data_IF_217412735390
#
_entry.id   IF_217412735390
#
_cell.length_a   1.000
_cell.length_b   1.000
_cell.length_c   1.000
_cell.angle_alpha   90.00
_cell.angle_beta   90.00
_cell.angle_gamma   90.00
#
_symmetry.space_group_name_H-M   'P 1'
#
loop_
_entity.id
_entity.type
_entity.pdbx_description
1 polymer ?
#
# COMPACT_ATOMS: atom_id res chain seq x y z
N UNK A 1 10.26 36.13 -3.77
CA UNK A 1 9.90 35.57 -4.99
C UNK A 1 10.70 34.22 -5.12
N UNK A 2 11.50 34.03 -4.68
CA UNK A 2 12.27 32.50 -4.81
C UNK A 2 11.79 31.71 -3.17
N UNK A 3 12.02 31.87 -2.38
CA UNK A 3 10.86 31.14 -0.72
C UNK A 3 9.84 30.55 -1.60
N UNK A 4 8.71 31.33 -2.47
CA UNK A 4 7.52 30.96 -2.91
C UNK A 4 7.32 30.15 -3.66
N UNK A 5 8.94 30.10 -4.97
CA UNK A 5 8.67 28.88 -5.91
C UNK A 5 9.41 27.60 -5.60
N UNK A 6 10.29 27.85 -4.16
CA UNK A 6 10.92 26.87 -3.60
C UNK A 6 9.80 25.76 -2.99
N UNK A 7 9.10 26.38 -2.00
CA UNK A 7 7.93 26.11 -1.66
C UNK A 7 6.59 25.33 -2.79
N UNK A 8 6.12 26.17 -3.76
CA UNK A 8 5.41 24.94 -4.51
C UNK A 8 6.23 24.19 -5.19
N UNK A 9 7.77 24.01 -5.63
CA UNK A 9 8.82 22.86 -5.92
C UNK A 9 8.01 21.59 -4.94
N UNK A 10 8.31 21.73 -3.55
CA UNK A 10 8.93 21.10 -2.65
C UNK A 10 7.02 20.40 -2.78
N UNK A 11 5.84 21.45 -2.56
CA UNK A 11 4.64 20.64 -2.23
C UNK A 11 4.39 19.65 -3.81
N UNK A 12 4.55 19.92 -4.97
CA UNK A 12 4.66 19.27 -5.92
C UNK A 12 5.23 18.11 -5.93
N UNK A 13 6.97 18.15 -5.66
CA UNK A 13 7.37 16.64 -5.35
C UNK A 13 6.57 15.59 -4.33
N UNK A 14 6.00 16.31 -2.90
CA UNK A 14 5.41 15.44 -2.35
C UNK A 14 3.98 15.16 -3.15
N UNK A 15 3.07 16.26 -3.37
CA UNK A 15 2.07 15.37 -4.21
C UNK A 15 2.44 14.36 -5.40
N UNK A 16 3.30 14.58 -5.89
CA UNK A 16 4.13 13.48 -7.01
C UNK A 16 4.47 12.30 -6.38
N UNK A 17 5.19 11.97 -5.14
CA UNK A 17 5.81 10.88 -4.76
C UNK A 17 4.08 10.04 -4.42
N UNK A 18 3.47 10.93 -3.31
CA UNK A 18 2.04 10.21 -3.07
C UNK A 18 1.26 9.38 -4.15
N UNK A 19 1.07 10.50 -5.06
CA UNK A 19 0.00 10.79 -6.61
C UNK A 19 0.84 9.76 -7.45
N UNK A 20 2.57 9.50 -7.33
CA UNK A 20 3.44 8.49 -8.31
C UNK A 20 3.28 7.03 -7.78
N UNK A 21 2.82 7.23 -6.69
CA UNK A 21 2.56 5.40 -6.12
C UNK A 21 1.72 4.97 -6.63
N UNK A 22 0.24 5.82 -6.19
CA UNK A 22 -1.20 5.28 -6.64
C UNK A 22 -1.02 4.68 -8.45
N UNK A 23 -0.43 5.81 -9.33
CA UNK A 23 -0.54 5.73 -10.32
C UNK A 23 0.66 4.47 -10.83
N UNK A 24 1.61 4.33 -10.24
CA UNK A 24 2.94 2.79 -10.53
C UNK A 24 1.98 1.54 -9.99
N UNK A 25 1.47 2.19 -8.75
CA UNK A 25 0.54 0.78 -8.41
C UNK A 25 -0.89 0.27 -9.67
N UNK A 26 -1.66 1.25 -9.69
CA UNK A 26 -2.59 0.94 -10.53
C UNK A 26 -2.08 0.54 -12.20
N UNK A 27 -1.11 1.07 -12.78
CA UNK A 27 -0.26 0.41 -13.89
C UNK A 27 0.08 -0.84 -13.62
N UNK A 28 0.96 -0.97 -12.59
CA UNK A 28 1.66 -2.20 -12.58
C UNK A 28 0.88 -3.64 -12.27
N UNK A 29 -0.44 -3.27 -11.21
CA UNK A 29 -1.20 -4.69 -11.70
C UNK A 29 -1.64 -5.32 -12.48
N UNK A 30 -1.48 -4.36 -13.57
CA UNK A 30 -1.94 -5.45 -14.94
C UNK A 30 -1.47 -6.30 -15.18
N UNK A 31 0.07 -6.22 -14.77
CA UNK A 31 1.40 -7.21 -15.35
C UNK A 31 1.66 -8.11 -13.79
N UNK A 32 0.84 -8.23 -13.09
CA UNK A 32 1.49 -8.74 -12.14
C UNK A 32 1.11 -10.10 -12.36
N UNK A 33 2.10 -11.31 -11.58
CA UNK A 33 2.78 -12.52 -11.86
C UNK A 33 2.78 -12.67 -13.21
N UNK A 34 2.88 -11.84 -14.25
CA UNK A 34 3.63 -12.02 -15.21
C UNK A 34 5.00 -12.26 -15.50
N UNK A 35 6.03 -12.65 -15.51
CA UNK A 35 7.66 -13.41 -16.23
C UNK A 35 7.60 -11.80 -17.16
N UNK A 36 8.90 -11.12 -16.87
CA UNK A 36 9.29 -10.02 -17.75
C UNK A 36 9.39 -10.17 -19.00
N UNK A 37 9.11 -9.73 -20.12
CA UNK A 37 8.91 -10.58 -21.59
C UNK A 37 8.12 -11.44 -22.00
N UNK A 38 6.93 -11.87 -21.32
CA UNK A 38 5.84 -12.52 -21.60
C UNK A 38 4.54 -11.72 -21.86
N UNK A 39 4.53 -10.54 -21.82
CA UNK A 39 3.26 -10.30 -22.07
C UNK A 39 3.29 -9.07 -23.16
N UNK A 40 2.80 -7.95 -23.86
CA UNK A 40 2.84 -7.43 -24.54
C UNK A 40 3.01 -6.02 -23.92
N UNK A 41 4.12 -5.10 -24.00
CA UNK A 41 4.12 -3.78 -23.30
C UNK A 41 2.97 -3.07 -23.09
N UNK A 42 2.54 -2.59 -22.24
CA UNK A 42 1.22 -1.86 -21.61
C UNK A 42 2.54 -0.33 -21.78
N UNK A 43 1.45 0.77 -22.24
CA UNK A 43 2.04 2.26 -22.26
C UNK A 43 0.68 3.59 -21.45
N UNK A 44 -0.21 2.87 -20.96
CA UNK A 44 -1.16 3.26 -20.68
C UNK A 44 -2.33 2.77 -19.67
N UNK A 45 -2.63 2.98 -18.49
CA UNK A 45 -3.59 2.79 -17.34
C UNK A 45 -4.92 1.76 -17.48
N UNK A 46 -4.21 0.55 -18.51
CA UNK A 46 -5.28 -0.48 -19.16
C UNK A 46 -6.19 -1.12 -18.09
N UNK A 47 -5.95 -1.18 -16.93
CA UNK A 47 -6.63 -1.95 -15.53
C UNK A 47 -5.98 -3.87 -15.97
N UNK A 48 -7.74 -3.81 -15.39
CA UNK A 48 -7.68 -6.21 -15.38
C UNK A 48 -6.38 -6.65 -14.76
N UNK A 49 -5.20 -7.56 -14.47
CA UNK A 49 -4.67 -7.94 -13.78
C UNK A 49 -5.28 -9.06 -13.44
N UNK A 50 -4.48 -9.64 -11.83
CA UNK A 50 -5.71 -10.78 -11.40
C UNK A 50 -6.87 -10.83 -10.75
N UNK A 51 -6.92 -8.86 -10.18
CA UNK A 51 -8.17 -8.50 -9.62
C UNK A 51 -8.81 -8.32 -10.43
N UNK A 52 -8.89 -8.11 -12.01
CA UNK A 52 -10.07 -7.67 -12.86
C UNK A 52 -10.70 -6.03 -12.66
N UNK A 53 -9.41 -5.31 -12.09
CA UNK A 53 -9.44 -4.14 -11.89
C UNK A 53 -9.80 -3.24 -13.81
N UNK A 54 -10.49 -1.75 -12.96
CA UNK A 54 -10.56 -0.91 -13.83
C UNK A 54 -9.36 -0.15 -14.26
N UNK A 55 -9.33 0.51 -15.27
CA UNK A 55 -8.46 1.76 -15.27
C UNK A 55 -8.66 2.76 -14.27
N UNK A 56 -7.44 2.71 -13.72
CA UNK A 56 -7.08 3.47 -12.20
C UNK A 56 -7.67 2.85 -10.77
N UNK A 57 -8.15 1.72 -11.10
CA UNK A 57 -8.20 1.17 -9.43
C UNK A 57 -6.82 0.54 -9.59
N UNK A 58 -6.46 0.89 -8.27
CA UNK A 58 -5.13 0.28 -7.08
C UNK A 58 -5.57 -0.53 -6.35
N UNK A 59 -4.40 -1.48 -5.76
CA UNK A 59 -4.07 -2.39 -5.05
C UNK A 59 -3.78 -1.99 -3.78
N UNK A 60 -3.12 -3.04 -2.53
CA UNK A 60 -3.10 -2.89 -1.12
C UNK A 60 -1.83 -1.62 -0.59
N UNK A 61 -0.92 -1.84 -1.60
CA UNK A 61 -0.03 -1.32 -1.63
C UNK A 61 -0.46 0.63 -1.33
N UNK A 62 -1.38 0.97 -2.56
CA UNK A 62 -1.94 2.28 -2.14
C UNK A 62 -3.05 2.58 -1.05
N UNK A 63 -3.65 1.21 -0.62
CA UNK A 63 -4.50 1.39 0.55
C UNK A 63 -3.67 1.69 1.59
N UNK A 64 -2.34 0.89 2.22
CA UNK A 64 -1.06 1.17 3.02
C UNK A 64 -0.97 2.52 3.23
N UNK A 65 -0.57 2.85 1.64
CA UNK A 65 0.02 4.08 2.06
C UNK A 65 -1.03 5.34 2.88
N UNK A 66 -2.30 4.85 1.91
CA UNK A 66 -3.07 5.90 2.54
C UNK A 66 -3.59 5.66 4.12
N UNK A 67 -3.43 4.42 4.83
CA UNK A 67 -4.03 4.02 6.25
C UNK A 67 -2.43 5.24 7.24
N UNK A 68 -1.17 4.54 6.45
CA UNK A 68 -0.22 5.50 7.09
C UNK A 68 -0.32 6.79 7.00
N UNK A 69 -0.82 7.70 5.78
CA UNK A 69 -0.57 9.07 5.56
C UNK A 69 -1.88 9.23 6.66
N UNK A 70 -3.22 8.74 6.78
CA UNK A 70 -4.02 9.28 7.69
C UNK A 70 -3.62 9.50 8.97
N UNK A 71 -2.71 8.12 9.31
CA UNK A 71 -2.74 8.18 10.83
C UNK A 71 -1.14 9.02 11.68
N UNK A 72 -0.22 9.35 10.23
CA UNK A 72 0.47 10.62 10.45
C UNK A 72 0.08 12.00 10.57
N UNK A 73 -0.89 11.93 9.90
CA UNK A 73 -1.73 13.43 9.83
C UNK A 73 -2.12 13.28 11.34
N UNK A 74 -3.53 12.26 10.92
CA UNK A 74 -4.29 12.38 12.47
C UNK A 74 -3.78 12.64 14.03
N UNK A 75 -2.33 11.63 13.57
CA UNK A 75 -1.41 11.98 14.71
C UNK A 75 -0.12 12.70 15.28
N UNK A 76 -0.24 13.64 14.26
CA UNK A 76 1.00 14.50 14.29
C UNK A 76 2.52 13.37 14.59
N UNK A 77 2.47 12.25 14.40
CA UNK A 77 3.49 11.56 14.97
C UNK A 77 3.56 10.26 14.09
N UNK A 78 4.24 9.25 14.44
CA UNK A 78 4.12 8.05 14.05
C UNK A 78 4.35 7.26 15.02
N UNK A 79 2.93 6.54 14.82
CA UNK A 79 2.76 5.77 16.20
C UNK A 79 2.07 4.51 15.31
N UNK A 80 2.58 3.31 15.70
CA UNK A 80 2.45 2.23 15.03
C UNK A 80 1.47 1.55 15.56
N UNK A 81 0.31 1.81 16.45
CA UNK A 81 -0.51 1.36 17.10
C UNK A 81 -1.83 1.66 16.00
N UNK A 82 -2.02 2.92 16.20
CA UNK A 82 -2.37 3.61 15.22
C UNK A 82 -2.71 2.54 13.72
N UNK A 83 -1.73 2.95 13.05
CA UNK A 83 -1.29 2.64 11.86
C UNK A 83 -1.82 0.84 11.71
N UNK A 84 -1.52 0.27 12.51
CA UNK A 84 -1.90 -1.08 12.35
C UNK A 84 -3.28 -1.49 13.10
N UNK A 85 -4.18 -0.63 13.81
CA UNK A 85 -5.45 -0.28 13.92
C UNK A 85 -5.97 -0.09 12.66
N UNK A 86 -5.87 0.85 11.66
CA UNK A 86 -5.94 1.30 10.12
C UNK A 86 -5.96 0.27 9.46
N UNK A 87 -4.99 -0.42 9.20
CA UNK A 87 -4.42 -1.86 8.47
C UNK A 87 -5.46 -2.82 8.62
N UNK A 88 -5.92 -3.52 10.00
CA UNK A 88 -6.72 -4.09 10.53
C UNK A 88 -8.29 -3.64 9.81
N UNK A 89 -8.42 -2.34 9.98
CA UNK A 89 -10.19 -1.71 8.83
C UNK A 89 -10.17 -1.97 7.75
N UNK A 90 -8.76 -1.57 7.32
CA UNK A 90 -9.07 -2.64 6.03
C UNK A 90 -9.24 -3.79 5.67
N UNK A 91 -8.34 -4.47 6.69
CA UNK A 91 -8.32 -5.90 6.45
C UNK A 91 -9.79 -6.49 6.35
N UNK A 92 -10.99 -6.18 7.58
CA UNK A 92 -11.54 -6.57 8.15
C UNK A 92 -12.92 -5.73 7.34
N UNK A 93 -12.69 -4.84 6.96
CA UNK A 93 -13.89 -4.05 6.09
C UNK A 93 -13.79 -3.13 4.83
N UNK A 94 -12.78 -3.55 4.52
CA UNK A 94 -12.56 -2.40 3.09
C UNK A 94 -12.29 -1.32 2.98
N UNK A 95 -11.62 -0.93 4.29
CA UNK A 95 -11.25 0.45 4.52
C UNK A 95 -10.31 1.29 3.70
N UNK A 96 -10.38 2.17 3.11
CA UNK A 96 -9.24 2.96 1.83
C UNK A 96 -9.59 1.77 1.08
N UNK A 97 -9.62 0.81 0.52
CA UNK A 97 -9.83 0.14 -0.22
C UNK A 97 -10.52 0.51 -1.40
N UNK A 98 -10.15 0.48 -3.06
CA UNK A 98 -11.12 1.00 -4.16
C UNK A 98 -12.33 -0.15 -4.84
N UNK A 99 -12.34 -1.70 -4.18
CA UNK A 99 -13.19 -2.27 -3.97
C UNK A 99 -14.42 -2.52 -3.08
N UNK A 100 -14.02 -1.64 -1.84
CA UNK A 100 -14.88 -2.08 -1.07
C UNK A 100 -14.79 -3.10 -0.01
N UNK A 101 -13.68 -3.90 -0.41
CA UNK A 101 -13.11 -5.30 0.43
C UNK A 101 -11.50 -5.57 0.55
N UNK A 102 -11.09 -5.84 1.35
CA UNK A 102 -10.22 -6.37 1.54
C UNK A 102 -9.36 -7.06 -0.13
N UNK A 103 -8.42 -6.88 -0.61
CA UNK A 103 -7.96 -8.15 -1.74
C UNK A 103 -6.16 -7.67 -1.59
N UNK A 104 -5.66 -8.53 -2.43
CA UNK A 104 -4.25 -7.80 -2.60
C UNK A 104 -2.99 -8.43 -1.52
N UNK A 105 -3.53 -8.28 -0.84
CA UNK A 105 -3.25 -8.62 0.81
C UNK A 105 -2.09 -10.29 1.04
N UNK A 106 -0.96 -9.82 0.70
CA UNK A 106 0.19 -10.18 1.11
C UNK A 106 0.03 -11.68 2.32
N UNK A 107 0.93 -12.85 2.32
CA UNK A 107 0.54 -13.75 3.32
C UNK A 107 1.47 -13.41 4.67
N UNK A 108 2.36 -12.68 4.52
CA UNK A 108 3.39 -11.79 5.58
C UNK A 108 2.50 -10.63 6.11
N UNK A 109 1.71 -9.88 5.51
CA UNK A 109 0.89 -8.69 5.76
C UNK A 109 0.01 -9.09 6.50
N UNK A 110 -0.96 -10.35 6.10
CA UNK A 110 -1.89 -10.66 6.71
C UNK A 110 -1.95 -11.27 7.84
N UNK A 111 -0.60 -12.17 7.78
CA UNK A 111 -0.03 -12.56 9.41
C UNK A 111 0.27 -11.76 10.56
N UNK A 112 1.10 -10.61 9.84
CA UNK A 112 1.42 -9.72 11.26
C UNK A 112 0.02 -8.91 11.71
N UNK A 113 -0.92 -8.46 10.58
CA UNK A 113 -2.33 -8.18 11.12
C UNK A 113 -2.96 -8.66 12.12
N UNK A 114 -3.03 -10.19 11.72
CA UNK A 114 -3.90 -10.90 12.75
C UNK A 114 -3.11 -11.38 13.80
N UNK A 115 -1.54 -11.21 13.77
CA UNK A 115 -1.24 -11.10 14.91
C UNK A 115 -0.93 -9.89 16.27
N UNK A 116 -1.21 -8.74 15.12
CA UNK A 116 -1.48 -7.33 16.04
C UNK A 116 -3.09 -7.80 16.34
N UNK A 117 -4.07 -8.23 16.04
CA UNK A 117 -5.42 -8.46 16.16
C UNK A 117 -5.41 -9.04 17.37
N UNK A 118 -4.74 -10.24 18.19
CA UNK A 118 -4.40 -10.88 18.91
C UNK A 118 -3.69 -11.00 20.03
N UNK A 119 -2.58 -9.87 19.94
CA UNK A 119 -1.82 -9.54 20.84
C UNK A 119 -1.48 -8.16 21.29
N UNK A 120 -1.98 -7.26 20.54
CA UNK A 120 -2.15 -5.70 20.37
C UNK A 120 -0.02 -5.60 20.36
N UNK A 121 0.41 -6.10 19.75
CA UNK A 121 1.65 -5.80 19.72
C UNK A 121 1.85 -5.74 18.18
N UNK A 122 2.37 -4.12 17.95
CA UNK A 122 2.41 -3.42 16.87
C UNK A 122 3.57 -3.67 16.08
N UNK A 123 4.58 -4.53 16.60
CA UNK A 123 6.30 -5.19 16.03
C UNK A 123 6.85 -6.53 16.79
N UNK A 124 5.45 -6.69 16.56
CA UNK A 124 5.64 -8.25 17.11
C UNK A 124 6.76 -9.71 16.53
N UNK A 125 7.35 -8.76 14.76
CA UNK A 125 8.24 -9.57 14.40
C UNK A 125 9.64 -8.86 14.50
N UNK A 126 9.62 -7.56 14.80
CA UNK A 126 10.99 -6.98 15.08
C UNK A 126 11.81 -7.62 15.86
N UNK A 127 11.57 -8.10 17.10
CA UNK A 127 12.11 -8.82 17.91
C UNK A 127 12.50 -10.42 17.91
N UNK A 128 11.94 -10.93 16.74
CA UNK A 128 12.06 -12.40 16.49
C UNK A 128 13.38 -12.66 15.36
N UNK A 129 14.07 -13.55 15.60
CA UNK A 129 14.65 -14.46 14.55
C UNK A 129 14.25 -14.74 13.19
N UNK A 130 14.52 -14.40 11.91
CA UNK A 130 13.96 -14.46 10.38
C UNK A 130 13.36 -15.69 10.59
N UNK A 131 12.36 -16.29 10.00
CA UNK A 131 11.83 -17.05 9.69
C UNK A 131 12.21 -17.73 8.30
N UNK A 132 13.10 -19.00 8.11
CA UNK A 132 13.37 -19.56 7.22
C UNK A 132 12.62 -19.57 6.13
N UNK A 133 11.49 -19.46 6.24
CA UNK A 133 10.28 -19.53 5.07
C UNK A 133 9.73 -18.81 4.62
N UNK A 134 9.82 -17.16 4.70
CA UNK A 134 9.33 -16.87 3.38
C UNK A 134 10.23 -16.31 2.16
N UNK A 135 10.97 -17.03 1.95
CA UNK A 135 11.54 -17.27 0.43
C UNK A 135 10.63 -18.58 -0.47
N UNK A 136 9.54 -18.35 -0.87
CA UNK A 136 9.02 -18.68 -1.82
C UNK A 136 8.36 -17.88 -2.49
N UNK A 137 8.94 -16.55 -3.51
CA UNK A 137 7.69 -15.76 -4.77
C UNK A 137 7.99 -16.78 -6.14
#
# INVERSE_FOLDING_TARGET
MTALSTQIERVSRYRGALLGLAVGDAVGTTLEFRPPGSFTPISDMVGGGPFHLKPGEWTDDTTMALCLAESLVERHSFDPRDQMERYVRWMDSGYYSVKGYCFDIDGTTAQALRTFKRTGEPFFWLDRPPNRQATAR
#
